data_IF_955887597558
#
_entry.id   IF_955887597558
#
_cell.length_a   1.000
_cell.length_b   1.000
_cell.length_c   1.000
_cell.angle_alpha   90.00
_cell.angle_beta   90.00
_cell.angle_gamma   90.00
#
_symmetry.space_group_name_H-M   'P 1'
#
loop_
_entity.id
_entity.type
_entity.pdbx_description
1 polymer ?
#
# COMPACT_ATOMS: atom_id res chain seq x y z
N UNK A 1 -42.44 -9.80 30.11
CA UNK A 1 -41.17 -10.53 29.88
C UNK A 1 -40.29 -9.22 29.03
N UNK A 2 -39.79 -8.61 29.92
CA UNK A 2 -39.48 -7.03 29.78
C UNK A 2 -38.83 -6.66 31.37
N UNK A 3 -38.19 -7.51 32.10
CA UNK A 3 -38.37 -6.89 33.59
C UNK A 3 -36.76 -7.65 33.70
N UNK A 4 -35.93 -8.28 33.27
CA UNK A 4 -34.64 -8.78 33.94
C UNK A 4 -33.44 -8.30 32.81
N UNK A 5 -33.84 -7.93 31.81
CA UNK A 5 -32.16 -7.27 30.96
C UNK A 5 -32.02 -5.57 31.67
N UNK A 6 -32.95 -4.99 32.13
CA UNK A 6 -32.57 -3.75 32.62
C UNK A 6 -32.18 -3.56 34.63
N UNK A 7 -32.18 -4.54 34.90
CA UNK A 7 -31.54 -5.53 36.08
C UNK A 7 -29.97 -5.43 36.73
N UNK A 8 -29.67 -6.01 35.18
CA UNK A 8 -28.09 -6.30 34.87
C UNK A 8 -27.04 -4.67 34.74
N UNK A 9 -27.57 -4.21 34.70
CA UNK A 9 -26.56 -3.26 34.45
C UNK A 9 -26.75 -2.10 35.51
N UNK A 10 -26.76 -2.17 36.72
CA UNK A 10 -26.36 -1.68 38.09
C UNK A 10 -26.09 -2.53 39.43
N UNK A 11 -25.39 -3.55 39.00
CA UNK A 11 -24.62 -4.25 40.21
C UNK A 11 -22.60 -3.99 40.14
N UNK A 12 -22.31 -2.95 40.53
CA UNK A 12 -20.32 -2.52 40.74
C UNK A 12 -19.77 -3.62 41.16
N UNK A 13 -20.55 -4.61 41.38
CA UNK A 13 -19.63 -6.04 42.14
C UNK A 13 -19.57 -7.29 41.16
N UNK A 14 -20.01 -6.73 39.77
CA UNK A 14 -19.37 -7.49 38.81
C UNK A 14 -17.68 -7.52 38.17
N UNK A 15 -17.37 -6.22 38.52
CA UNK A 15 -16.29 -5.84 37.81
C UNK A 15 -14.97 -6.11 38.72
N UNK A 16 -14.88 -7.34 39.26
CA UNK A 16 -14.16 -7.96 39.85
C UNK A 16 -14.26 -9.51 39.47
N UNK A 17 -14.00 -9.87 37.83
CA UNK A 17 -12.67 -10.92 37.76
C UNK A 17 -13.01 -10.96 36.03
N UNK A 18 -12.19 -9.48 35.65
CA UNK A 18 -11.62 -9.41 34.33
C UNK A 18 -10.27 -10.22 33.86
N UNK A 19 -9.77 -10.97 34.76
CA UNK A 19 -8.28 -11.50 34.56
C UNK A 19 -8.50 -12.87 34.40
N UNK A 20 -9.40 -13.56 34.12
CA UNK A 20 -9.39 -15.42 34.42
C UNK A 20 -10.32 -15.46 33.30
N UNK A 21 -10.80 -14.96 32.00
CA UNK A 21 -11.18 -15.20 30.92
C UNK A 21 -10.11 -15.37 30.02
N UNK A 22 -9.24 -16.13 29.84
CA UNK A 22 -7.53 -15.68 29.57
C UNK A 22 -7.57 -17.22 28.81
N UNK A 23 -8.52 -18.36 28.86
CA UNK A 23 -8.70 -19.36 27.77
C UNK A 23 -10.18 -20.03 27.18
N UNK A 24 -10.17 -20.84 26.30
CA UNK A 24 -10.80 -21.13 25.05
C UNK A 24 -11.68 -20.74 24.18
N UNK A 25 -11.79 -20.92 22.65
CA UNK A 25 -12.71 -20.86 21.85
C UNK A 25 -12.40 -19.96 21.01
N UNK A 26 -11.34 -20.30 19.65
CA UNK A 26 -11.32 -20.55 18.33
C UNK A 26 -12.91 -20.66 17.19
N UNK A 27 -12.56 -19.37 16.49
CA UNK A 27 -13.02 -19.71 15.18
C UNK A 27 -12.52 -18.77 14.59
N UNK A 28 -11.98 -18.59 13.09
CA UNK A 28 -11.68 -17.59 11.95
C UNK A 28 -10.42 -16.89 12.06
N UNK A 29 -9.49 -17.23 11.67
CA UNK A 29 -8.20 -16.58 10.69
C UNK A 29 -7.94 -14.91 11.25
N UNK A 30 -6.68 -15.27 12.33
CA UNK A 30 -6.28 -14.06 12.88
C UNK A 30 -5.13 -13.57 12.32
N UNK A 31 -4.88 -12.55 11.01
CA UNK A 31 -4.18 -11.59 10.79
C UNK A 31 -3.93 -10.45 11.64
N UNK A 32 -2.43 -10.51 12.53
CA UNK A 32 -2.30 -9.60 13.18
C UNK A 32 -0.90 -8.75 12.25
N UNK A 33 -1.31 -7.79 12.10
CA UNK A 33 0.08 -7.00 11.62
C UNK A 33 0.57 -6.17 12.93
N UNK A 34 1.44 -6.74 13.32
CA UNK A 34 2.39 -5.57 14.56
C UNK A 34 3.49 -5.05 14.24
N UNK A 35 3.40 -3.73 13.88
CA UNK A 35 4.47 -2.47 13.61
C UNK A 35 5.66 -3.21 14.25
N UNK A 36 6.94 -3.15 14.07
CA UNK A 36 8.53 -3.62 14.60
C UNK A 36 8.55 -2.45 15.62
N UNK A 37 8.61 -3.03 17.12
CA UNK A 37 9.66 -1.61 17.69
C UNK A 37 11.31 -1.79 17.62
N UNK A 38 11.32 -0.32 16.97
CA UNK A 38 12.44 0.19 17.01
C UNK A 38 13.35 0.79 18.41
N UNK A 39 13.94 0.04 19.37
CA UNK A 39 14.08 0.66 20.77
C UNK A 39 14.97 2.15 20.17
N UNK A 40 14.32 2.82 20.43
CA UNK A 40 15.45 4.41 20.74
C UNK A 40 15.49 4.19 22.28
N UNK A 41 16.82 3.88 22.46
CA UNK A 41 17.10 4.11 23.94
C UNK A 41 16.88 5.79 23.53
N UNK A 42 16.96 6.15 24.65
CA UNK A 42 16.72 7.27 25.14
C UNK A 42 17.91 8.11 25.62
N UNK A 43 18.74 8.41 24.75
CA UNK A 43 19.85 9.30 24.95
C UNK A 43 19.72 11.02 25.04
N UNK A 44 18.96 11.54 25.96
CA UNK A 44 18.23 12.79 25.99
C UNK A 44 20.06 13.45 25.78
N UNK A 45 20.04 13.77 24.63
CA UNK A 45 21.46 14.72 23.96
C UNK A 45 21.03 14.96 22.52
N UNK A 46 20.73 16.08 21.99
CA UNK A 46 20.92 16.68 20.74
C UNK A 46 20.25 15.82 19.36
N UNK A 47 19.37 16.50 18.93
CA UNK A 47 18.83 16.30 17.88
C UNK A 47 17.42 17.30 17.51
N UNK A 48 17.67 18.76 17.63
CA UNK A 48 17.13 19.58 17.22
C UNK A 48 17.87 19.70 15.62
N UNK A 49 17.29 19.28 14.53
CA UNK A 49 17.65 19.41 13.30
C UNK A 49 16.36 18.98 12.34
N UNK A 50 15.94 20.38 12.23
CA UNK A 50 14.53 20.69 11.59
C UNK A 50 14.21 19.54 9.93
N UNK A 51 13.52 18.98 9.77
CA UNK A 51 13.09 18.32 8.49
C UNK A 51 11.80 18.98 9.01
N UNK A 52 11.62 20.25 7.96
CA UNK A 52 10.44 21.02 7.94
C UNK A 52 9.16 20.76 7.85
N UNK A 53 8.02 20.84 8.30
CA UNK A 53 6.29 20.65 8.44
C UNK A 53 6.27 21.27 6.86
N UNK A 54 7.25 22.39 6.08
CA UNK A 54 7.02 23.01 4.91
C UNK A 54 6.64 22.25 4.01
N UNK A 55 7.44 21.13 4.00
CA UNK A 55 7.88 20.24 2.86
C UNK A 55 6.79 19.54 2.58
N UNK A 56 6.51 18.99 3.30
CA UNK A 56 5.21 18.01 3.50
C UNK A 56 3.72 19.10 3.33
N UNK A 57 3.75 19.94 4.34
CA UNK A 57 3.05 21.23 3.39
C UNK A 57 3.23 21.68 2.03
N UNK A 58 4.05 21.34 1.06
CA UNK A 58 4.27 22.15 -0.21
C UNK A 58 3.63 20.57 -0.79
N UNK A 59 4.34 19.77 -0.54
CA UNK A 59 3.92 18.70 -1.42
C UNK A 59 2.72 18.24 -1.25
N UNK A 60 1.81 18.15 -0.32
CA UNK A 60 0.54 18.25 -0.14
C UNK A 60 -0.42 19.61 -0.97
N UNK A 61 0.23 20.52 -0.58
CA UNK A 61 -0.39 21.67 -1.95
C UNK A 61 -0.27 21.62 -3.27
N UNK A 62 1.00 20.77 -3.34
CA UNK A 62 1.43 20.64 -4.57
C UNK A 62 0.42 19.54 -5.36
N UNK A 63 -0.06 18.68 -4.47
CA UNK A 63 -0.58 17.01 -4.53
C UNK A 63 -1.76 17.71 -4.87
N UNK A 64 -2.45 18.45 -4.05
CA UNK A 64 -4.15 19.29 -3.97
C UNK A 64 -4.57 19.99 -5.11
N UNK A 65 -3.22 20.92 -5.66
CA UNK A 65 -3.32 21.10 -7.01
C UNK A 65 -3.58 20.46 -8.14
N UNK A 66 -2.73 19.44 -8.20
CA UNK A 66 -2.57 18.25 -9.47
C UNK A 66 -4.16 17.64 -9.47
N UNK A 67 -4.60 17.27 -7.61
CA UNK A 67 -5.76 16.34 -7.60
C UNK A 67 -6.99 17.54 -7.87
N UNK A 68 -6.78 18.37 -7.81
CA UNK A 68 -8.33 19.18 -7.51
C UNK A 68 -8.11 19.48 -9.46
N UNK A 69 -7.34 19.61 -9.90
CA UNK A 69 -7.67 19.08 -11.80
C UNK A 69 -7.94 17.95 -12.67
N UNK A 70 -8.13 17.35 -11.07
CA UNK A 70 -8.65 15.88 -12.03
C UNK A 70 -9.66 15.40 -10.82
N UNK A 71 -10.95 15.68 -11.67
CA UNK A 71 -12.07 15.73 -10.89
C UNK A 71 -12.75 13.66 -10.86
N UNK A 72 -12.33 13.69 -9.27
CA UNK A 72 -12.23 12.32 -8.53
C UNK A 72 -12.47 12.77 -7.24
N UNK A 73 -13.72 12.96 -6.92
CA UNK A 73 -14.07 12.74 -5.44
C UNK A 73 -15.53 12.00 -5.24
N UNK A 74 -15.85 10.58 -5.37
CA UNK A 74 -16.96 10.09 -4.72
C UNK A 74 -16.83 10.04 -3.30
N UNK A 75 -17.35 11.17 -2.12
CA UNK A 75 -17.84 10.87 -1.26
C UNK A 75 -18.92 9.74 -1.06
N UNK A 76 -18.46 8.19 -0.29
CA UNK A 76 -19.42 7.19 -0.20
C UNK A 76 -19.56 7.51 1.35
N UNK A 77 -21.63 7.95 1.11
CA UNK A 77 -21.96 7.94 2.68
C UNK A 77 -22.18 6.65 3.09
N UNK A 78 -21.67 6.50 4.68
CA UNK A 78 -21.61 5.38 5.45
C UNK A 78 -22.82 4.87 5.85
N UNK A 79 -22.39 3.53 5.63
CA UNK A 79 -24.02 2.74 5.87
C UNK A 79 -24.32 2.13 7.30
N UNK A 80 -25.73 2.51 7.86
CA UNK A 80 -25.90 2.57 9.34
C UNK A 80 -25.98 1.23 9.72
N UNK A 81 -24.98 1.41 11.31
CA UNK A 81 -24.58 0.41 11.31
C UNK A 81 -22.91 -0.19 11.44
N UNK A 82 -22.16 0.39 10.91
CA UNK A 82 -21.21 0.32 10.77
C UNK A 82 -19.97 -0.07 11.57
N UNK A 83 -18.88 -0.79 10.93
CA UNK A 83 -17.75 -1.03 12.35
C UNK A 83 -17.38 -0.22 13.06
N UNK A 84 -17.34 0.90 12.07
CA UNK A 84 -16.52 2.41 12.32
C UNK A 84 -17.36 2.91 13.56
N UNK A 85 -18.50 2.70 13.75
CA UNK A 85 -19.35 3.94 14.69
C UNK A 85 -18.91 2.70 16.07
N UNK A 86 -18.20 1.71 16.18
CA UNK A 86 -17.93 1.36 17.67
C UNK A 86 -15.93 1.10 17.40
N UNK A 87 -15.72 1.67 16.73
CA UNK A 87 -14.32 1.54 16.76
C UNK A 87 -14.01 2.97 17.65
N UNK A 88 -12.55 3.25 18.28
CA UNK A 88 -11.99 4.66 18.44
C UNK A 88 -11.70 5.35 17.48
N UNK A 89 -11.48 6.63 17.40
CA UNK A 89 -11.05 7.30 16.59
C UNK A 89 -10.22 6.69 15.51
N UNK A 90 -10.50 7.11 14.31
CA UNK A 90 -9.66 6.62 13.32
C UNK A 90 -9.71 7.73 12.04
N UNK A 91 -8.45 8.32 11.63
CA UNK A 91 -7.86 9.43 10.92
C UNK A 91 -8.57 8.69 9.33
N UNK A 92 -7.87 7.68 9.20
CA UNK A 92 -7.63 6.77 7.68
C UNK A 92 -8.38 5.55 7.89
N UNK A 93 -9.13 4.76 6.80
CA UNK A 93 -9.89 3.46 7.40
C UNK A 93 -10.06 2.77 5.58
N UNK A 94 -9.59 1.95 5.72
CA UNK A 94 -9.83 1.34 4.16
C UNK A 94 -10.05 -0.03 4.49
N UNK A 95 -10.87 -1.14 3.12
CA UNK A 95 -11.02 -2.08 3.06
C UNK A 95 -10.36 -3.08 2.00
N UNK A 96 -9.99 -3.99 1.99
CA UNK A 96 -9.00 -4.65 1.13
C UNK A 96 -9.54 -6.27 1.45
N UNK A 97 -8.99 -6.43 0.02
CA UNK A 97 -8.58 -8.05 0.06
C UNK A 97 -9.62 -8.90 -0.81
N UNK A 98 -10.12 -10.15 -0.07
CA UNK A 98 -10.82 -11.25 -1.11
C UNK A 98 -12.18 -11.14 -1.39
N UNK A 99 -12.90 -10.21 -0.21
CA UNK A 99 -14.09 -9.89 0.05
C UNK A 99 -14.35 -8.44 -1.10
N UNK A 100 -13.64 -7.89 -1.84
CA UNK A 100 -13.81 -6.72 -2.60
C UNK A 100 -13.85 -7.58 -4.09
N UNK A 101 -13.74 -8.72 -4.13
CA UNK A 101 -13.59 -9.42 -5.96
C UNK A 101 -15.27 -9.60 -5.75
N UNK A 102 -15.93 -9.30 -6.91
CA UNK A 102 -17.39 -9.51 -7.88
C UNK A 102 -17.51 -10.79 -7.69
N UNK A 103 -16.75 -11.80 -7.96
CA UNK A 103 -16.49 -13.01 -8.02
C UNK A 103 -17.02 -13.97 -6.36
N UNK A 104 -16.94 -13.04 -5.83
CA UNK A 104 -16.79 -13.59 -4.37
C UNK A 104 -18.34 -14.13 -3.55
N UNK A 105 -19.33 -14.85 -3.93
CA UNK A 105 -20.37 -14.89 -3.50
C UNK A 105 -20.59 -15.15 -1.88
N UNK A 106 -19.66 -15.67 -1.25
CA UNK A 106 -19.67 -16.31 -0.01
C UNK A 106 -19.25 -15.25 1.38
N UNK A 107 -20.82 -15.19 1.69
CA UNK A 107 -20.75 -14.30 2.40
C UNK A 107 -20.22 -14.17 4.12
N UNK A 108 -19.56 -15.13 3.89
CA UNK A 108 -18.84 -15.54 5.34
C UNK A 108 -17.45 -15.14 4.86
N UNK A 109 -16.68 -14.37 4.10
CA UNK A 109 -15.64 -13.85 3.84
C UNK A 109 -14.96 -12.73 4.89
N UNK A 110 -14.16 -12.98 5.62
CA UNK A 110 -13.32 -12.02 6.83
C UNK A 110 -13.08 -11.06 5.76
N UNK A 111 -13.11 -9.53 6.26
CA UNK A 111 -13.30 -7.89 5.52
C UNK A 111 -12.13 -7.63 6.13
N UNK A 112 -10.96 -7.72 5.58
CA UNK A 112 -9.68 -7.41 6.05
C UNK A 112 -9.90 -5.52 6.10
N UNK A 113 -8.95 -5.26 6.79
CA UNK A 113 -9.45 -3.38 7.39
C UNK A 113 -7.62 -3.06 7.16
N UNK A 114 -6.89 -2.10 6.92
CA UNK A 114 -6.24 -0.73 7.39
C UNK A 114 -7.11 0.20 8.20
N UNK A 115 -6.31 0.65 9.51
CA UNK A 115 -6.62 1.97 10.26
C UNK A 115 -5.24 2.67 10.50
N UNK A 116 -5.62 3.73 9.54
CA UNK A 116 -4.06 4.58 10.00
C UNK A 116 -4.92 5.60 11.11
N UNK A 117 -4.66 5.77 12.23
CA UNK A 117 -4.71 6.72 13.52
C UNK A 117 -3.62 7.26 13.85
N UNK A 118 -3.74 8.34 14.95
CA UNK A 118 -2.36 9.13 15.76
C UNK A 118 -1.76 7.89 16.78
N UNK A 119 -2.07 7.52 17.51
CA UNK A 119 -1.14 6.16 18.44
C UNK A 119 -1.90 5.13 18.10
N UNK A 120 -1.25 3.81 17.98
CA UNK A 120 -1.77 2.81 17.57
C UNK A 120 -1.51 1.64 19.15
N UNK A 121 -0.56 2.60 20.12
CA UNK A 121 -0.45 1.86 21.39
C UNK A 121 -1.66 2.16 22.45
N UNK A 122 -2.01 3.54 22.41
CA UNK A 122 -3.13 3.65 22.89
C UNK A 122 -4.84 2.98 22.03
N UNK A 123 -4.71 3.38 20.57
CA UNK A 123 -5.85 2.59 20.05
C UNK A 123 -5.82 1.13 20.24
N UNK A 124 -4.95 -0.25 20.57
CA UNK A 124 -5.03 -1.34 21.16
C UNK A 124 -5.27 -1.62 22.31
N UNK A 125 -5.83 -1.10 23.23
CA UNK A 125 -5.64 -0.93 24.53
C UNK A 125 -6.93 -0.98 24.80
N UNK A 126 -8.09 -1.15 23.33
CA UNK A 126 -9.60 -1.21 23.38
C UNK A 126 -9.56 -2.75 22.64
N UNK A 127 -8.76 -3.60 22.49
CA UNK A 127 -8.82 -5.09 22.30
C UNK A 127 -9.69 -5.22 21.17
N UNK A 128 -9.65 -4.58 19.71
CA UNK A 128 -10.33 -5.10 18.54
C UNK A 128 -9.10 -5.51 17.53
N UNK A 129 -9.24 -6.19 16.75
CA UNK A 129 -8.45 -7.12 15.26
C UNK A 129 -8.42 -6.24 14.59
N UNK A 130 -7.68 -5.17 13.95
CA UNK A 130 -7.33 -5.07 12.87
C UNK A 130 -6.22 -4.30 12.26
N UNK A 131 -5.81 -4.64 11.12
CA UNK A 131 -3.85 -3.84 10.77
C UNK A 131 -4.49 -2.33 11.39
N UNK A 132 -3.42 -1.79 12.30
CA UNK A 132 -3.17 -0.70 12.97
C UNK A 132 -2.31 0.09 12.29
N UNK A 133 -1.71 1.31 12.14
CA UNK A 133 -0.95 1.97 11.92
C UNK A 133 -0.99 3.51 12.34
N UNK A 134 0.69 4.16 12.67
CA UNK A 134 0.79 4.90 13.01
C UNK A 134 0.44 6.21 11.37
N UNK A 135 -0.31 7.08 11.44
CA UNK A 135 -0.60 7.90 10.30
C UNK A 135 0.85 8.82 9.41
N UNK A 136 1.69 8.66 10.40
CA UNK A 136 3.11 9.37 9.70
C UNK A 136 3.54 8.41 9.00
N UNK A 137 3.82 6.99 9.43
CA UNK A 137 4.47 5.75 8.88
C UNK A 137 3.64 5.21 7.53
N UNK A 138 1.87 5.53 7.57
CA UNK A 138 0.91 5.40 6.36
C UNK A 138 1.69 6.05 5.45
N UNK A 139 1.59 7.53 5.63
CA UNK A 139 2.28 8.56 5.05
C UNK A 139 3.56 8.53 4.05
N UNK A 140 4.42 8.22 5.14
CA UNK A 140 6.03 8.03 4.68
C UNK A 140 5.93 6.81 3.70
N UNK A 141 5.39 6.01 4.13
CA UNK A 141 5.71 4.66 2.99
C UNK A 141 4.71 5.17 1.76
N UNK A 142 3.57 5.83 1.53
CA UNK A 142 2.83 6.25 0.43
C UNK A 142 3.52 7.18 -0.04
N UNK A 143 4.15 8.05 0.15
CA UNK A 143 5.05 9.37 -0.35
C UNK A 143 6.52 8.78 -0.87
N UNK A 144 7.29 8.07 0.39
CA UNK A 144 8.36 8.08 -0.25
C UNK A 144 8.93 6.30 0.08
N UNK A 145 7.97 5.82 -0.22
CA UNK A 145 8.21 4.13 -0.15
C UNK A 145 9.25 3.18 0.36
N UNK A 146 8.85 3.55 1.91
CA UNK A 146 10.17 3.49 3.24
C UNK A 146 10.24 2.33 3.43
N UNK A 147 9.04 1.52 3.54
CA UNK A 147 9.18 -0.25 3.49
C UNK A 147 8.10 -0.36 2.42
N UNK A 148 7.73 0.31 1.25
CA UNK A 148 6.82 -0.28 0.11
C UNK A 148 6.10 -1.86 0.85
N UNK A 149 5.16 -1.54 1.67
CA UNK A 149 4.26 -1.99 2.51
C UNK A 149 2.67 -1.97 2.44
N UNK A 150 2.72 -0.55 2.57
CA UNK A 150 1.55 -0.08 3.17
C UNK A 150 1.05 0.80 1.47
N UNK A 151 2.14 1.08 1.02
CA UNK A 151 2.20 1.93 -0.12
C UNK A 151 1.88 0.57 -1.76
N UNK A 152 2.95 -0.27 -1.31
CA UNK A 152 2.03 -1.25 -2.18
C UNK A 152 0.59 -1.66 -2.41
N UNK A 153 0.15 -1.95 -0.95
CA UNK A 153 -1.17 -2.50 -0.70
C UNK A 153 -2.03 -1.09 -1.48
N UNK A 154 -1.81 0.18 -1.40
CA UNK A 154 -2.82 1.54 -1.94
C UNK A 154 -2.16 1.39 -3.36
N UNK A 155 -1.43 0.70 -3.80
CA UNK A 155 -1.62 0.78 -5.73
C UNK A 155 -2.33 -0.31 -6.03
N UNK A 156 -3.00 -0.64 -5.16
CA UNK A 156 -4.01 -1.76 -5.94
C UNK A 156 -5.72 -1.39 -5.23
N UNK A 157 -6.82 -1.64 -6.26
CA UNK A 157 -8.16 -0.88 -5.37
C UNK A 157 -8.09 -1.28 -4.47
N UNK A 158 -8.94 -0.63 -3.15
CA UNK A 158 -9.26 -0.91 -1.88
C UNK A 158 -10.24 0.58 -1.59
N UNK A 159 -11.33 0.26 -0.90
CA UNK A 159 -12.28 0.95 -0.77
C UNK A 159 -11.90 1.69 0.68
N UNK A 160 -12.02 2.83 0.30
CA UNK A 160 -11.81 3.77 1.77
C UNK A 160 -12.81 4.16 2.03
N UNK A 161 -13.15 4.38 3.40
CA UNK A 161 -13.90 4.58 4.51
C UNK A 161 -14.24 5.75 5.23
N UNK A 162 -13.17 6.34 5.63
CA UNK A 162 -12.52 7.31 6.27
C UNK A 162 -11.23 8.04 6.20
N UNK A 163 -11.38 9.04 5.61
CA UNK A 163 -10.11 9.69 4.86
C UNK A 163 -10.12 11.16 5.63
N UNK A 164 -9.37 11.27 7.04
CA UNK A 164 -9.63 12.83 7.52
C UNK A 164 -8.76 13.39 6.82
N UNK A 165 -7.26 13.13 6.50
CA UNK A 165 -6.22 13.76 5.85
C UNK A 165 -5.80 13.45 4.60
N UNK A 166 -6.92 13.27 3.63
CA UNK A 166 -6.60 13.54 2.18
C UNK A 166 -5.80 12.59 1.46
N UNK A 167 -5.80 11.53 2.20
CA UNK A 167 -4.65 9.82 1.90
C UNK A 167 -5.10 10.03 0.41
N UNK A 168 -5.66 9.93 -0.12
CA UNK A 168 -6.41 9.19 -1.51
C UNK A 168 -5.77 10.49 -2.26
N UNK A 169 -5.31 12.33 -2.01
CA UNK A 169 -4.77 12.65 -2.47
C UNK A 169 -3.35 12.57 -2.48
N UNK A 170 -2.62 12.31 -1.17
CA UNK A 170 -0.94 11.83 -1.29
C UNK A 170 -1.22 10.62 -1.81
N UNK A 171 -2.06 9.59 -1.83
CA UNK A 171 -1.56 8.48 -2.89
C UNK A 171 -1.66 8.81 -4.23
N UNK A 172 -2.13 9.81 -4.79
CA UNK A 172 -2.07 10.53 -6.03
C UNK A 172 -0.35 9.84 -6.39
N UNK A 173 0.33 10.29 -5.46
CA UNK A 173 1.87 10.35 -5.87
C UNK A 173 2.78 9.31 -5.93
N UNK A 174 2.00 8.14 -5.09
CA UNK A 174 2.15 6.54 -4.96
C UNK A 174 1.67 6.09 -6.23
N UNK A 175 0.57 6.46 -7.05
CA UNK A 175 0.26 5.91 -7.99
C UNK A 175 1.19 6.26 -9.46
N UNK A 176 1.20 7.25 -9.11
CA UNK A 176 1.85 7.92 -10.20
C UNK A 176 3.56 7.70 -10.31
N UNK A 177 4.28 7.37 -9.09
CA UNK A 177 5.45 6.54 -9.02
C UNK A 177 5.53 5.20 -9.50
N UNK A 178 4.32 4.51 -9.29
CA UNK A 178 4.05 3.22 -9.23
C UNK A 178 3.73 2.98 -11.10
N UNK A 179 3.26 4.03 -11.83
CA UNK A 179 3.31 3.32 -12.71
C UNK A 179 4.61 3.90 -13.89
N UNK A 180 4.92 4.80 -13.27
CA UNK A 180 6.39 5.36 -13.60
C UNK A 180 7.56 3.78 -13.47
N UNK A 181 7.88 3.31 -12.43
CA UNK A 181 7.93 2.22 -12.08
C UNK A 181 7.86 1.31 -12.94
N UNK A 182 6.75 0.92 -12.83
CA UNK A 182 5.73 -0.29 -13.99
C UNK A 182 6.39 -0.25 -15.67
N UNK A 183 6.26 1.42 -16.16
CA UNK A 183 6.93 1.44 -17.46
C UNK A 183 8.30 1.56 -17.71
N UNK A 184 9.08 1.87 -16.87
CA UNK A 184 10.93 1.50 -16.59
C UNK A 184 10.66 0.17 -16.40
N UNK A 185 10.65 -0.58 -16.44
CA UNK A 185 9.98 -2.02 -16.33
C UNK A 185 9.41 -3.03 -17.21
N UNK A 186 8.79 -2.12 -17.94
CA UNK A 186 7.99 -2.50 -18.92
C UNK A 186 8.88 -2.94 -20.84
N UNK A 187 8.31 -3.43 -21.33
CA UNK A 187 8.98 -3.20 -23.03
C UNK A 187 7.94 -2.28 -23.48
N UNK A 188 8.56 -1.87 -24.79
CA UNK A 188 7.58 -1.07 -25.76
C UNK A 188 6.34 -0.69 -26.16
N UNK A 189 5.67 -1.97 -26.21
CA UNK A 189 4.42 -2.20 -26.24
C UNK A 189 4.11 -3.67 -25.24
N UNK A 190 2.23 -3.32 -25.18
CA UNK A 190 2.05 -3.98 -23.83
C UNK A 190 0.59 -2.94 -24.03
N UNK A 191 -0.14 -4.09 -22.94
CA UNK A 191 -1.49 -4.18 -22.94
C UNK A 191 -2.07 -3.35 -21.66
N UNK A 192 -3.00 -2.69 -21.92
CA UNK A 192 -3.58 -2.05 -20.02
C UNK A 192 -3.45 -3.07 -19.34
N UNK A 193 -4.17 -4.45 -18.97
CA UNK A 193 -3.81 -5.73 -18.28
C UNK A 193 -2.53 -5.93 -17.96
N UNK A 194 -1.67 -5.91 -19.21
CA UNK A 194 -0.18 -5.83 -18.84
C UNK A 194 0.59 -4.93 -17.68
N UNK A 195 0.26 -3.91 -17.73
CA UNK A 195 0.31 -3.13 -17.16
C UNK A 195 -0.13 -2.91 -15.79
N UNK A 196 -1.13 -2.93 -15.43
CA UNK A 196 -1.96 -3.25 -14.27
C UNK A 196 -1.36 -4.31 -13.42
N UNK A 197 -0.89 -5.39 -14.56
CA UNK A 197 -0.47 -6.67 -13.77
C UNK A 197 0.89 -6.17 -13.76
N UNK A 198 1.64 -5.35 -14.21
CA UNK A 198 3.15 -4.97 -13.48
C UNK A 198 3.15 -4.12 -12.46
N UNK A 199 2.36 -3.46 -12.36
CA UNK A 199 1.70 -2.14 -11.02
C UNK A 199 1.85 -3.18 -10.18
N UNK A 200 0.81 -4.02 -10.21
CA UNK A 200 0.09 -5.15 -8.79
C UNK A 200 1.73 -6.34 -8.33
N UNK A 201 2.12 -6.12 -9.44
CA UNK A 201 3.42 -7.12 -9.38
C UNK A 201 4.50 -6.73 -8.98
N UNK A 202 4.83 -5.39 -8.49
CA UNK A 202 6.20 -4.54 -7.78
C UNK A 202 5.83 -4.93 -6.37
N UNK A 203 4.78 -4.84 -6.04
CA UNK A 203 4.59 -5.51 -4.51
C UNK A 203 4.96 -6.61 -3.72
N UNK A 204 4.99 -7.28 -4.75
CA UNK A 204 5.36 -8.72 -4.82
C UNK A 204 6.74 -9.25 -5.30
N UNK A 205 7.35 -7.95 -5.84
CA UNK A 205 9.06 -8.06 -6.58
C UNK A 205 9.91 -8.43 -5.48
N UNK A 206 10.04 -10.07 -5.23
CA UNK A 206 11.22 -10.62 -3.90
C UNK A 206 10.29 -10.55 -2.95
N UNK A 207 9.03 -10.61 -2.94
CA UNK A 207 8.07 -11.10 -1.31
C UNK A 207 8.47 -12.69 -1.23
N UNK A 208 9.19 -12.35 -0.02
CA UNK A 208 9.47 -14.00 0.66
C UNK A 208 7.82 -14.88 0.62
N UNK A 209 6.73 -14.26 0.97
CA UNK A 209 5.58 -14.79 0.67
C UNK A 209 5.55 -15.67 -0.95
N UNK A 210 6.13 -14.83 -1.82
CA UNK A 210 5.66 -15.47 -3.21
C UNK A 210 6.40 -16.90 -3.68
N UNK A 211 7.16 -17.27 -2.71
CA UNK A 211 8.20 -18.12 -2.29
C UNK A 211 7.95 -19.42 -2.30
N UNK A 212 6.86 -19.59 -1.29
CA UNK A 212 6.22 -20.68 -0.50
C UNK A 212 4.83 -20.59 0.00
N UNK A 213 4.36 -19.33 -0.16
CA UNK A 213 2.66 -18.95 0.40
C UNK A 213 1.64 -18.60 -0.27
N UNK A 214 2.10 -18.42 -1.47
CA UNK A 214 0.71 -17.31 -2.67
C UNK A 214 0.94 -18.66 -3.59
N UNK A 215 -0.17 -17.86 -4.41
CA UNK A 215 -0.77 -18.81 -5.73
C UNK A 215 0.35 -18.08 -6.47
N UNK A 216 0.62 -18.21 -7.88
CA UNK A 216 1.67 -17.92 -8.59
C UNK A 216 1.20 -16.91 -9.71
N UNK A 217 -0.01 -17.49 -10.03
CA UNK A 217 -1.37 -16.42 -10.95
C UNK A 217 -1.67 -15.85 -9.65
N UNK A 218 -1.32 -15.41 -9.12
CA UNK A 218 -2.32 -14.60 -7.71
C UNK A 218 -2.06 -13.28 -8.55
N UNK A 219 -1.11 -12.45 -9.06
CA UNK A 219 -1.53 -11.12 -9.92
C UNK A 219 -1.77 -10.77 -10.85
N UNK A 220 -2.39 -11.84 -11.60
CA UNK A 220 -3.60 -11.73 -13.03
C UNK A 220 -4.92 -12.48 -12.58
N UNK A 221 -5.02 -12.73 -11.47
CA UNK A 221 -6.44 -12.80 -11.07
C UNK A 221 -6.36 -11.65 -10.13
N UNK A 222 -6.05 -11.13 -9.60
CA UNK A 222 -6.15 -9.92 -8.63
C UNK A 222 -6.81 -8.98 -10.03
N UNK A 223 -6.01 -8.64 -11.11
CA UNK A 223 -6.35 -7.92 -11.88
C UNK A 223 -7.66 -8.04 -12.78
N UNK A 224 -7.79 -9.19 -13.48
CA UNK A 224 -8.75 -9.39 -14.37
C UNK A 224 -10.34 -9.42 -13.23
N UNK A 225 -9.77 -9.73 -12.05
CA UNK A 225 -11.10 -9.65 -10.83
C UNK A 225 -11.63 -8.15 -10.72
N UNK A 226 -10.40 -6.92 -10.88
CA UNK A 226 -10.61 -5.93 -10.27
C UNK A 226 -10.49 -5.16 -11.52
N UNK A 227 -10.65 -5.31 -12.71
CA UNK A 227 -9.95 -4.63 -14.24
C UNK A 227 -10.23 -3.10 -14.38
N UNK A 228 -11.35 -2.91 -14.11
CA UNK A 228 -12.33 -1.96 -13.99
C UNK A 228 -12.28 -0.73 -13.16
N UNK A 229 -11.58 -1.11 -11.74
CA UNK A 229 -11.29 -0.78 -11.04
C UNK A 229 -9.78 0.32 -10.80
N UNK A 230 -8.99 -0.81 -11.46
CA UNK A 230 -7.85 -0.01 -12.18
C UNK A 230 -7.65 0.72 -12.96
N UNK A 231 -8.39 0.22 -13.75
CA UNK A 231 -8.74 1.37 -15.31
C UNK A 231 -8.78 2.71 -14.77
N UNK A 232 -10.25 2.63 -13.86
CA UNK A 232 -10.37 4.22 -13.30
C UNK A 232 -9.30 5.01 -12.26
N UNK A 233 -8.84 3.90 -11.37
CA UNK A 233 -7.64 4.15 -10.61
C UNK A 233 -6.28 5.11 -11.38
N UNK A 234 -5.88 4.43 -12.67
CA UNK A 234 -4.84 4.65 -13.38
C UNK A 234 -4.99 5.22 -14.74
N UNK A 235 -6.25 5.77 -15.08
CA UNK A 235 -6.47 6.53 -15.95
C UNK A 235 -6.15 7.69 -16.31
N UNK A 236 -6.21 8.67 -15.24
CA UNK A 236 -5.87 10.21 -15.13
C UNK A 236 -4.00 10.13 -14.93
N UNK A 237 -3.39 9.15 -14.91
CA UNK A 237 -1.73 9.29 -14.82
C UNK A 237 -1.36 8.57 -16.58
N UNK A 238 -2.39 7.99 -16.76
CA UNK A 238 -2.11 7.58 -18.35
C UNK A 238 -2.12 8.29 -19.42
N UNK A 239 -3.55 9.27 -19.08
CA UNK A 239 -3.47 10.41 -19.59
C UNK A 239 -2.60 11.50 -19.84
N UNK A 240 -2.28 12.05 -18.59
CA UNK A 240 -1.00 12.53 -18.33
C UNK A 240 0.34 12.25 -19.03
N UNK A 241 0.30 11.04 -18.96
CA UNK A 241 1.88 10.42 -19.19
C UNK A 241 1.36 10.54 -21.18
N UNK A 242 0.66 10.48 -21.72
CA UNK A 242 0.26 10.72 -23.10
C UNK A 242 -0.09 12.29 -23.73
N UNK A 243 -0.50 12.56 -22.31
CA UNK A 243 -0.10 14.57 -22.84
C UNK A 243 1.33 14.86 -22.83
N UNK A 244 2.42 14.14 -22.35
CA UNK A 244 3.91 14.38 -22.43
C UNK A 244 4.51 13.40 -23.45
N UNK A 245 3.75 12.84 -24.37
CA UNK A 245 4.09 11.89 -25.19
C UNK A 245 4.94 10.83 -24.66
N UNK A 246 5.17 10.26 -23.15
CA UNK A 246 5.55 9.20 -22.83
C UNK A 246 4.76 8.06 -23.38
N UNK A 247 3.44 7.68 -23.67
CA UNK A 247 2.72 6.94 -24.10
C UNK A 247 1.61 7.68 -25.52
N UNK A 248 1.36 6.44 -26.15
CA UNK A 248 0.19 5.81 -26.79
C UNK A 248 -0.48 5.13 -27.21
N UNK A 249 -1.72 5.53 -27.04
CA UNK A 249 -2.81 4.48 -27.20
C UNK A 249 -3.03 4.18 -28.23
N UNK A 250 -3.56 2.94 -28.71
CA UNK A 250 -3.95 2.52 -30.29
C UNK A 250 -5.30 1.03 -30.28
N UNK A 251 -6.27 1.78 -30.44
CA UNK A 251 -7.46 0.35 -30.56
C UNK A 251 -6.98 -0.52 -31.51
N UNK A 252 -7.54 -1.82 -30.50
CA UNK A 252 -7.42 -3.17 -31.47
C UNK A 252 -8.90 -3.10 -31.76
N UNK A 253 -9.39 -3.95 -32.88
CA UNK A 253 -10.34 -5.07 -33.12
C UNK A 253 -10.79 -5.53 -32.17
N UNK A 254 -10.30 -6.35 -31.24
CA UNK A 254 -10.64 -6.74 -29.62
C UNK A 254 -10.60 -5.98 -28.73
N UNK A 255 -11.80 -5.76 -27.94
CA UNK A 255 -11.87 -4.30 -27.09
C UNK A 255 -10.32 -3.68 -25.79
N UNK A 256 -9.16 -4.71 -26.31
CA UNK A 256 -8.38 -4.51 -25.92
C UNK A 256 -7.62 -3.28 -26.19
N UNK A 257 -7.14 -2.40 -25.16
CA UNK A 257 -6.13 -1.21 -25.90
C UNK A 257 -4.60 -1.92 -25.84
N UNK A 258 -4.21 -1.26 -26.84
CA UNK A 258 -2.76 -1.52 -27.07
C UNK A 258 -1.84 -0.28 -26.34
N UNK A 259 -1.62 -0.52 -25.55
CA UNK A 259 -0.27 0.70 -25.55
C UNK A 259 1.28 0.91 -26.09
N UNK A 260 1.56 1.61 -27.08
CA UNK A 260 3.20 1.90 -26.77
C UNK A 260 4.46 3.45 -25.98
N UNK A 261 4.68 2.61 -25.42
CA UNK A 261 5.89 3.77 -24.60
C UNK A 261 7.05 4.70 -25.38
N UNK A 262 7.31 5.25 -25.23
CA UNK A 262 8.41 6.24 -25.51
C UNK A 262 9.84 5.60 -24.43
N UNK A 263 10.74 4.74 -25.36
CA UNK A 263 11.78 3.80 -24.98
C UNK A 263 13.03 4.90 -24.55
N UNK A 264 13.34 6.27 -25.52
CA UNK A 264 14.44 7.07 -25.17
C UNK A 264 14.69 7.16 -23.74
N UNK A 265 16.11 7.71 -23.63
CA UNK A 265 16.70 8.11 -22.47
C UNK A 265 16.06 9.50 -21.65
N UNK A 266 15.72 10.06 -22.49
CA UNK A 266 14.97 11.59 -22.18
C UNK A 266 13.57 10.92 -21.21
N UNK A 267 12.76 9.75 -22.18
CA UNK A 267 11.41 9.12 -21.33
C UNK A 267 11.84 8.38 -19.92
N UNK A 268 13.17 7.62 -20.18
CA UNK A 268 13.44 6.96 -19.38
C UNK A 268 13.54 8.31 -17.78
N UNK A 269 14.36 9.00 -18.21
CA UNK A 269 14.86 10.04 -17.26
C UNK A 269 13.59 10.69 -16.65
N UNK A 270 12.88 11.18 -17.35
CA UNK A 270 11.28 11.76 -16.71
C UNK A 270 10.84 10.28 -15.83
N UNK A 271 10.95 9.28 -16.59
CA UNK A 271 10.00 8.37 -14.86
C UNK A 271 10.86 8.21 -14.30
N UNK A 272 12.00 8.19 -14.09
CA UNK A 272 13.12 8.35 -13.34
C UNK A 272 12.86 9.46 -12.11
N UNK A 273 12.42 10.74 -12.49
CA UNK A 273 12.32 11.85 -11.83
C UNK A 273 11.29 11.85 -11.06
N UNK A 274 10.12 11.09 -11.64
CA UNK A 274 8.52 11.24 -11.26
C UNK A 274 8.63 9.77 -9.53
N UNK A 275 9.76 9.57 -9.55
CA UNK A 275 9.71 7.99 -8.56
C UNK A 275 10.10 8.43 -7.26
N UNK A 276 9.52 7.92 -6.14
CA UNK A 276 9.65 8.94 -4.77
C UNK A 276 10.91 8.90 -4.40
N UNK A 277 11.04 10.24 -3.64
CA UNK A 277 12.27 10.47 -3.17
C UNK A 277 13.67 9.89 -2.99
N UNK A 278 13.27 8.49 -1.83
CA UNK A 278 13.96 7.94 -1.55
C UNK A 278 14.49 7.16 -2.16
N UNK A 279 13.11 6.07 -3.41
CA UNK A 279 13.62 5.63 -4.13
C UNK A 279 14.74 6.14 -5.29
N UNK A 280 14.66 7.52 -5.60
CA UNK A 280 15.52 8.35 -6.90
C UNK A 280 16.74 8.37 -5.96
N UNK A 281 16.83 8.65 -4.71
CA UNK A 281 18.19 8.66 -3.81
C UNK A 281 19.01 7.54 -3.86
N UNK A 282 18.01 6.08 -3.49
CA UNK A 282 19.11 4.96 -3.74
C UNK A 282 19.44 4.41 -5.00
N UNK A 283 18.51 4.66 -6.38
CA UNK A 283 19.20 4.92 -7.43
C UNK A 283 20.25 6.03 -7.88
N UNK A 284 20.61 6.59 -7.46
CA UNK A 284 21.42 7.81 -7.38
C UNK A 284 22.91 7.58 -6.79
N UNK A 285 23.09 6.91 -5.58
CA UNK A 285 23.58 6.50 -5.04
C UNK A 285 24.64 4.90 -6.19
N UNK A 286 23.63 4.39 -6.72
CA UNK A 286 23.94 3.40 -7.60
C UNK A 286 24.59 3.86 -8.97
N UNK A 287 24.13 4.73 -9.47
CA UNK A 287 24.45 5.13 -10.93
C UNK A 287 24.98 6.46 -11.20
N UNK A 288 24.89 7.27 -9.48
CA UNK A 288 25.66 8.67 -9.80
C UNK A 288 24.62 9.68 -9.70
N UNK A 289 24.84 10.73 -9.42
CA UNK A 289 24.12 11.72 -9.42
C UNK A 289 24.68 13.03 -9.96
N UNK A 290 24.28 13.93 -10.90
CA UNK A 290 24.00 15.40 -10.98
C UNK A 290 23.47 16.45 -10.51
N UNK A 291 24.38 17.43 -9.92
CA UNK A 291 23.66 19.16 -9.34
C UNK A 291 23.04 20.01 -10.65
N UNK A 292 21.72 19.79 -10.26
CA UNK A 292 21.19 20.78 -11.58
C UNK A 292 20.59 21.97 -10.77
N UNK A 293 20.48 23.29 -10.49
CA UNK A 293 20.22 23.82 -10.30
C UNK A 293 18.51 24.44 -11.02
N UNK A 294 17.27 24.64 -9.91
CA UNK A 294 16.04 24.63 -10.16
C UNK A 294 15.75 26.02 -10.79
N UNK A 295 14.32 26.25 -11.27
CA UNK A 295 13.93 27.63 -11.30
C UNK A 295 14.37 28.53 -10.19
N UNK A 296 14.23 27.82 -8.91
CA UNK A 296 13.92 28.79 -7.64
C UNK A 296 15.43 29.09 -7.33
N UNK A 297 16.48 28.53 -7.94
CA UNK A 297 17.97 28.35 -7.30
C UNK A 297 18.36 27.32 -6.49
N UNK A 298 17.66 26.20 -6.59
CA UNK A 298 17.47 25.33 -5.61
C UNK A 298 18.49 24.52 -5.92
N UNK A 299 19.53 22.83 -5.32
CA UNK A 299 19.80 22.62 -6.06
C UNK A 299 19.38 20.95 -6.08
N UNK A 300 18.54 20.34 -7.13
CA UNK A 300 17.82 19.09 -7.51
C UNK A 300 19.18 18.37 -7.66
N UNK A 301 19.22 17.20 -7.10
CA UNK A 301 19.90 15.64 -7.66
C UNK A 301 19.44 15.27 -8.79
N UNK A 302 19.66 14.91 -9.70
CA UNK A 302 19.30 14.20 -10.85
C UNK A 302 20.04 13.17 -10.92
N UNK A 303 19.29 11.80 -10.60
CA UNK A 303 20.04 10.26 -11.41
C UNK A 303 20.58 10.58 -12.38
N UNK A 304 21.37 10.03 -12.57
CA UNK A 304 22.25 9.82 -13.98
C UNK A 304 22.08 8.29 -14.35
N UNK A 305 21.29 8.38 -15.86
CA UNK A 305 21.42 6.70 -15.91
C UNK A 305 21.82 6.90 -17.78
N UNK A 306 22.13 6.18 -18.27
CA UNK A 306 22.68 5.90 -19.24
C UNK A 306 22.26 5.49 -20.75
N UNK A 307 20.62 4.56 -20.26
CA UNK A 307 19.69 3.86 -20.78
C UNK A 307 18.99 3.38 -20.03
N UNK A 308 17.54 3.08 -20.36
CA UNK A 308 16.12 2.92 -20.18
C UNK A 308 16.58 1.72 -19.30
N UNK A 309 17.51 0.18 -19.88
CA UNK A 309 17.79 -0.85 -19.12
C UNK A 309 18.44 -1.08 -18.18
N UNK A 310 19.28 0.21 -17.92
CA UNK A 310 20.20 0.65 -17.25
C UNK A 310 19.37 1.01 -15.69
N UNK A 311 18.62 1.68 -16.33
CA UNK A 311 17.38 2.31 -14.97
C UNK A 311 16.70 1.25 -14.28
N UNK A 312 15.82 0.56 -15.50
CA UNK A 312 15.31 -0.84 -15.07
C UNK A 312 16.14 -1.57 -13.92
N UNK A 313 16.85 -2.08 -14.27
CA UNK A 313 17.81 -3.16 -13.60
C UNK A 313 17.94 -2.37 -11.90
N UNK A 314 18.44 -1.16 -12.07
CA UNK A 314 18.64 -0.29 -10.82
C UNK A 314 17.16 -0.24 -10.19
N UNK A 315 16.29 -0.09 -10.82
CA UNK A 315 14.96 -0.07 -9.99
C UNK A 315 14.07 -1.58 -9.82
N UNK A 316 14.62 -2.64 -10.66
CA UNK A 316 14.51 -4.02 -9.76
C UNK A 316 15.12 -4.31 -9.15
N UNK A 317 16.64 -4.16 -8.47
CA UNK A 317 17.09 -4.03 -7.31
C UNK A 317 16.94 -3.39 -6.38
N UNK A 318 16.28 -2.37 -5.94
CA UNK A 318 16.27 -1.41 -5.34
C UNK A 318 14.70 -1.99 -5.02
N UNK A 319 13.56 -2.12 -5.44
CA UNK A 319 12.64 -2.24 -5.09
C UNK A 319 12.71 -4.01 -4.28
N UNK A 320 13.18 -4.73 -5.10
CA UNK A 320 13.25 -6.13 -4.43
C UNK A 320 13.93 -6.26 -3.18
N UNK A 321 14.93 -5.36 -2.70
CA UNK A 321 15.38 -5.22 -1.35
C UNK A 321 14.07 -4.43 -0.45
N UNK A 322 13.51 -3.74 -0.81
CA UNK A 322 12.63 -2.92 -0.25
C UNK A 322 11.53 -4.09 -0.06
N UNK A 323 10.94 -4.42 -0.82
CA UNK A 323 9.93 -5.52 -0.60
C UNK A 323 10.41 -7.18 0.23
N UNK A 324 11.84 -7.40 -0.12
CA UNK A 324 12.21 -8.19 0.76
C UNK A 324 12.64 -8.42 2.40
N UNK A 325 12.86 -6.66 2.37
CA UNK A 325 13.39 -6.71 3.46
C UNK A 325 11.88 -6.52 4.61
N UNK A 326 10.58 -5.81 3.65
CA UNK A 326 9.16 -5.57 4.68
C UNK A 326 8.89 -6.98 4.54
N UNK A 327 8.52 -7.93 3.50
CA UNK A 327 8.13 -9.31 3.50
C UNK A 327 8.57 -10.12 4.85
N UNK A 328 10.24 -10.20 5.25
CA UNK A 328 10.73 -10.48 6.13
C UNK A 328 10.36 -10.27 7.44
N UNK A 329 10.13 -8.94 7.99
CA UNK A 329 9.70 -8.44 8.69
C UNK A 329 8.32 -8.62 9.04
N UNK A 330 7.60 -9.10 8.07
CA UNK A 330 6.38 -9.29 8.53
C UNK A 330 5.79 -10.85 8.67
N UNK A 331 6.93 -11.61 8.36
CA UNK A 331 6.82 -13.22 8.26
C UNK A 331 7.31 -13.48 9.59
N UNK A 332 8.37 -12.33 10.28
CA UNK A 332 8.86 -12.70 11.77
C UNK A 332 7.69 -12.20 12.68
N UNK A 333 6.89 -11.01 12.22
CA UNK A 333 6.15 -10.20 13.28
C UNK A 333 4.90 -11.60 13.43
N UNK A 334 4.21 -12.09 12.16
CA UNK A 334 3.50 -13.12 11.90
C UNK A 334 3.92 -14.29 12.96
N UNK A 335 4.71 -14.50 12.75
CA UNK A 335 5.39 -16.18 13.63
C UNK A 335 5.29 -15.70 15.12
N UNK A 336 5.65 -14.49 15.64
CA UNK A 336 5.75 -14.13 16.77
C UNK A 336 4.59 -13.98 17.54
N UNK A 337 3.56 -13.18 16.77
CA UNK A 337 2.28 -12.54 17.65
C UNK A 337 1.41 -14.14 17.29
N UNK A 338 1.28 -14.96 16.48
CA UNK A 338 0.27 -16.17 16.44
C UNK A 338 0.83 -17.14 17.36
N UNK A 339 1.99 -17.13 17.36
CA UNK A 339 3.11 -18.58 18.47
C UNK A 339 2.95 -19.43 17.21
N UNK A 340 4.49 -20.38 17.56
CA UNK A 340 4.90 -20.98 16.43
C UNK A 340 4.32 -22.53 16.07
N UNK A 341 2.92 -23.02 16.99
CA UNK A 341 2.08 -23.71 16.72
C UNK A 341 0.95 -23.46 15.55
N UNK A 342 0.59 -22.16 15.59
CA UNK A 342 -0.61 -21.93 14.63
C UNK A 342 0.15 -20.66 13.53
N UNK A 343 1.24 -20.48 13.56
CA UNK A 343 2.16 -19.83 12.33
C UNK A 343 2.18 -21.65 11.47
N UNK A 344 2.28 -22.54 11.69
CA UNK A 344 2.61 -23.61 11.13
C UNK A 344 1.72 -23.71 10.39
N UNK A 345 0.24 -23.76 11.14
CA UNK A 345 -0.94 -24.47 10.40
C UNK A 345 -1.21 -23.18 9.41
N UNK A 346 -1.38 -21.89 9.71
CA UNK A 346 -0.95 -20.66 8.81
C UNK A 346 -0.42 -20.96 7.71
N UNK A 347 0.56 -20.70 7.82
CA UNK A 347 1.81 -21.33 6.66
C UNK A 347 1.33 -22.50 5.89
N UNK A 348 1.01 -23.87 6.66
CA UNK A 348 0.59 -24.91 5.67
C UNK A 348 -1.07 -24.81 4.74
N UNK A 349 -1.83 -23.54 5.34
CA UNK A 349 -3.03 -23.65 4.28
C UNK A 349 -2.69 -22.77 2.87
N UNK A 350 -1.31 -22.51 3.67
CA UNK A 350 -0.88 -21.78 2.76
C UNK A 350 -0.13 -21.90 1.31
N UNK A 351 0.43 -22.61 1.55
CA UNK A 351 1.09 -23.64 1.35
C UNK A 351 0.50 -25.03 0.16
N UNK A 352 -0.69 -25.11 0.81
CA UNK A 352 -1.43 -26.17 0.15
C UNK A 352 -2.15 -25.21 -1.25
N UNK A 353 -2.40 -23.79 -1.08
CA UNK A 353 -2.94 -22.82 -2.11
C UNK A 353 -2.17 -22.93 -2.98
N UNK A 354 -0.67 -22.65 -2.63
CA UNK A 354 0.23 -22.46 -3.79
C UNK A 354 0.63 -24.09 -4.24
N UNK A 355 0.31 -24.82 -3.77
CA UNK A 355 0.36 -26.32 -4.51
C UNK A 355 -0.60 -26.38 -5.83
N UNK A 356 -1.90 -25.90 -5.10
CA UNK A 356 -2.92 -26.37 -5.97
C UNK A 356 -3.11 -25.39 -7.24
N UNK A 357 -2.21 -24.49 -7.26
CA UNK A 357 -1.97 -23.55 -8.31
C UNK A 357 -0.89 -23.81 -9.19
N UNK A 358 -0.08 -24.81 -8.78
CA UNK A 358 0.80 -25.67 -10.12
C UNK A 358 0.90 -26.63 -11.15
N UNK A 359 -0.18 -27.26 -10.34
CA UNK A 359 -1.14 -28.65 -10.69
C UNK A 359 -2.06 -28.03 -11.54
#
# INVERSE_FOLDING_TARGET
MTSDIEKAMLDPRSLISIKDAQQSLFWGFKITIIIFRRDIKQNNGDLDQGYSSDYLHETLLQSKQDFSSLNMVSKHKLEPGSLLEILPPVEFCCTYGSSLHPNNSNKSSMVDYILGVSDPFQWHSQMYKYGVVRMHNLVEDVLNWESFYLSGRLQKPVRVLVDDLDIECVNSVNLRGATSAALLLMPSKFTEEDLYAKICSLSYMGDLRMLFAEDKNKVEKIVQGQFDLFQTMYKPFLEEYAMNDLLRFSSSEGHQVNISQDCDLSAASSLVSTLPSKVRKQMGMRLGEKEKLNETGRVIREVMINSKEEAAECMRKVLRNRVMVSSARQAVAGLMTVGAVHGVRYLASKMQKAWKSQT
#
